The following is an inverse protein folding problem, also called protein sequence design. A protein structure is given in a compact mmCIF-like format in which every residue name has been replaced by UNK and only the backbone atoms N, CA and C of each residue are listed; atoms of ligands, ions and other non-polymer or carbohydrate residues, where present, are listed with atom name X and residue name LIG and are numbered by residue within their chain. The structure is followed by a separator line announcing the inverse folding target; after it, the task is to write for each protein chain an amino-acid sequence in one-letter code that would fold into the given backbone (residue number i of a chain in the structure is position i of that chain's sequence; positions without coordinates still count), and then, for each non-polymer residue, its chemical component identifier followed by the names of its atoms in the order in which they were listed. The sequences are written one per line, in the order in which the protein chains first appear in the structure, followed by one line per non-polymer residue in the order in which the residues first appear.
data_IF_313508897585
#
_entry.id   IF_313508897585
#
_cell.length_a   1.000
_cell.length_b   1.000
_cell.length_c   1.000
_cell.angle_alpha   90.00
_cell.angle_beta   90.00
_cell.angle_gamma   90.00
#
_symmetry.space_group_name_H-M   'P 1'
#
loop_
_entity.id
_entity.type
_entity.pdbx_description
1 polymer ?
#
# COMPACT_ATOMS: atom_id res chain seq x y z
N UNK A 1 13.05 4.78 -16.62
CA UNK A 1 12.47 5.76 -17.44
C UNK A 1 11.60 6.87 -16.34
N UNK A 2 12.10 7.96 -15.82
CA UNK A 2 11.26 8.86 -15.12
C UNK A 2 10.12 9.17 -15.03
N UNK A 3 9.11 9.34 -14.10
CA UNK A 3 7.38 9.65 -14.66
C UNK A 3 7.63 11.14 -14.72
N UNK A 4 7.22 11.16 -16.21
CA UNK A 4 7.11 12.81 -16.67
C UNK A 4 5.83 13.51 -16.27
N UNK A 5 5.96 14.41 -15.48
CA UNK A 5 4.45 14.90 -15.35
C UNK A 5 4.08 16.28 -16.65
N UNK A 6 3.19 15.78 -17.38
CA UNK A 6 2.43 16.51 -18.22
C UNK A 6 2.07 17.46 -17.69
N UNK A 7 1.81 18.99 -17.97
CA UNK A 7 1.33 20.08 -17.39
C UNK A 7 1.46 21.08 -16.78
N UNK A 8 2.42 20.98 -15.88
CA UNK A 8 3.42 22.33 -15.24
C UNK A 8 4.53 22.46 -15.19
N UNK A 9 4.69 23.85 -16.27
CA UNK A 9 6.21 24.20 -16.13
C UNK A 9 6.19 24.80 -15.00
N UNK A 10 7.82 24.61 -15.01
CA UNK A 10 8.32 25.74 -13.40
C UNK A 10 8.67 24.90 -11.94
N UNK A 11 8.25 23.77 -11.52
CA UNK A 11 8.33 23.28 -10.71
C UNK A 11 9.71 22.20 -10.72
N UNK A 12 10.40 21.67 -10.09
CA UNK A 12 11.36 20.68 -9.99
C UNK A 12 10.23 19.59 -9.76
N UNK A 13 10.61 18.53 -10.86
CA UNK A 13 9.79 17.16 -10.11
C UNK A 13 10.04 17.06 -8.80
N UNK A 14 9.18 16.47 -8.18
CA UNK A 14 9.20 16.02 -6.27
C UNK A 14 10.16 15.13 -6.24
N UNK A 15 11.19 15.49 -5.47
CA UNK A 15 11.93 14.00 -5.03
C UNK A 15 11.18 13.13 -4.16
N UNK A 16 11.28 12.06 -4.12
CA UNK A 16 10.54 11.20 -3.96
C UNK A 16 10.91 10.35 -2.93
N UNK A 17 11.00 9.72 -1.66
CA UNK A 17 11.95 8.36 -1.00
C UNK A 17 10.83 7.88 -0.71
N UNK A 18 10.74 6.21 -1.38
CA UNK A 18 10.58 5.22 -1.22
C UNK A 18 10.92 4.06 -0.14
N UNK A 19 9.95 3.21 0.31
CA UNK A 19 10.80 2.25 1.42
C UNK A 19 9.57 1.19 1.17
N UNK A 20 9.87 -0.09 0.94
CA UNK A 20 9.22 -1.13 1.22
C UNK A 20 9.35 -2.48 2.23
N UNK A 21 8.80 -2.99 2.52
CA UNK A 21 8.34 -3.78 3.44
C UNK A 21 8.42 -4.79 3.33
N UNK A 22 8.51 -6.26 4.24
CA UNK A 22 8.18 -7.43 3.57
C UNK A 22 6.71 -7.27 3.71
N UNK A 23 5.76 -8.21 2.65
CA UNK A 23 4.49 -8.39 2.91
C UNK A 23 3.83 -8.92 3.86
N UNK A 24 4.32 -9.78 4.43
CA UNK A 24 3.79 -10.79 6.11
C UNK A 24 3.94 -9.56 6.47
N UNK A 25 4.74 -9.03 7.51
CA UNK A 25 5.56 -7.79 8.30
C UNK A 25 3.92 -6.53 8.05
N UNK A 26 3.63 -6.15 6.75
CA UNK A 26 2.78 -5.26 6.14
C UNK A 26 1.24 -5.73 6.41
N UNK A 27 1.00 -6.90 6.10
CA UNK A 27 -0.17 -7.41 6.06
C UNK A 27 -0.33 -7.89 8.29
N UNK A 28 0.11 -8.35 9.02
CA UNK A 28 0.57 -7.86 10.14
C UNK A 28 -0.08 -6.50 10.93
N UNK A 29 0.86 -5.43 10.46
CA UNK A 29 0.46 -4.31 10.81
C UNK A 29 -0.52 -3.57 10.66
N UNK A 30 -1.03 -3.80 9.81
CA UNK A 30 -1.99 -3.67 8.39
C UNK A 30 -3.51 -4.11 9.58
N UNK A 31 -3.70 -5.52 9.61
CA UNK A 31 -4.86 -6.23 10.85
C UNK A 31 -4.60 -5.37 12.41
N UNK A 32 -3.67 -5.20 12.98
CA UNK A 32 -3.53 -4.37 14.50
C UNK A 32 -4.13 -2.90 14.26
N UNK A 33 -3.24 -2.51 12.91
CA UNK A 33 -3.96 -0.94 12.92
C UNK A 33 -5.49 -1.01 12.71
N UNK A 34 -5.73 -1.66 11.76
CA UNK A 34 -7.63 -2.20 11.39
C UNK A 34 -7.99 -2.27 12.70
N UNK A 35 -7.71 -2.84 13.84
CA UNK A 35 -8.39 -3.40 14.56
C UNK A 35 -8.44 -2.09 15.69
N UNK A 36 -7.39 -1.75 15.73
CA UNK A 36 -7.59 -0.03 16.69
C UNK A 36 -8.13 1.31 15.95
N UNK A 37 -8.10 1.09 14.85
CA UNK A 37 -8.64 2.35 13.35
C UNK A 37 -10.18 1.80 13.49
N UNK A 38 -11.45 2.78 14.64
CA UNK A 38 -12.81 2.76 14.84
C UNK A 38 -13.34 2.59 13.15
N UNK A 39 -13.29 3.67 12.05
CA UNK A 39 -13.51 4.05 10.57
C UNK A 39 -13.42 2.53 10.23
N UNK A 40 -12.45 1.62 10.30
CA UNK A 40 -12.16 0.22 9.31
C UNK A 40 -13.17 -0.84 9.90
N UNK A 41 -13.69 -0.97 10.59
CA UNK A 41 -14.80 -1.87 11.77
C UNK A 41 -13.58 -3.15 12.03
N UNK A 42 -14.61 -4.13 12.16
CA UNK A 42 -13.78 -5.57 13.07
C UNK A 42 -12.81 -5.85 11.59
N UNK A 43 -12.02 -6.17 11.63
CA UNK A 43 -11.04 -7.18 10.56
C UNK A 43 -11.54 -8.59 10.55
N UNK A 44 -11.87 -8.52 11.63
CA UNK A 44 -12.06 -10.19 11.65
C UNK A 44 -11.08 -10.90 12.40
N UNK A 45 -11.08 -12.27 11.93
CA UNK A 45 -9.88 -13.41 11.77
C UNK A 45 -8.76 -13.04 10.66
N UNK A 46 -7.32 -13.23 11.54
CA UNK A 46 -6.39 -13.17 10.52
C UNK A 46 -5.76 -13.49 8.84
N UNK A 47 -6.86 -14.70 8.84
CA UNK A 47 -6.47 -15.39 8.40
C UNK A 47 -7.69 -15.53 7.09
N UNK A 48 -8.76 -14.66 7.67
CA UNK A 48 -9.67 -14.08 6.42
C UNK A 48 -9.18 -12.29 5.90
N UNK A 49 -8.47 -11.65 7.16
CA UNK A 49 -7.55 -10.57 6.78
C UNK A 49 -6.73 -10.88 5.54
N UNK A 50 -5.80 -12.18 5.83
CA UNK A 50 -4.63 -12.02 4.90
C UNK A 50 -5.20 -13.15 3.59
N UNK A 51 -6.82 -13.31 3.51
CA UNK A 51 -7.08 -13.89 2.01
C UNK A 51 -7.31 -12.37 1.36
N UNK A 52 -7.97 -11.82 1.99
CA UNK A 52 -8.46 -10.11 1.37
C UNK A 52 -7.24 -9.16 1.36
N UNK A 53 -6.08 -8.96 1.88
CA UNK A 53 -4.73 -8.70 1.87
C UNK A 53 -4.02 -9.17 0.78
N UNK A 54 -3.86 -10.37 -0.09
CA UNK A 54 -3.59 -11.08 -1.31
C UNK A 54 -4.45 -10.44 -1.99
N UNK A 55 -5.41 -10.64 -2.00
CA UNK A 55 -6.90 -9.88 -3.46
C UNK A 55 -6.39 -8.32 -3.70
N UNK A 56 -5.88 -7.72 -2.59
CA UNK A 56 -5.70 -6.26 -2.41
C UNK A 56 -7.47 -5.42 -1.91
N UNK A 57 -8.22 -6.56 -0.97
CA UNK A 57 -9.45 -6.18 -0.68
C UNK A 57 -8.85 -5.91 0.54
N UNK A 58 -8.65 -4.72 0.58
CA UNK A 58 -7.90 -4.44 2.02
C UNK A 58 -7.96 -2.37 1.68
N UNK A 59 -7.65 -1.30 2.82
CA UNK A 59 -7.45 -0.13 2.89
C UNK A 59 -6.03 -0.19 1.51
N UNK A 60 -6.02 0.91 1.21
CA UNK A 60 -4.91 1.06 0.02
C UNK A 60 -4.72 -0.23 -0.89
N UNK A 61 -6.30 -0.78 -1.19
CA UNK A 61 -5.75 -2.33 -2.12
C UNK A 61 -4.24 -2.87 -2.38
N UNK A 62 -4.05 -3.71 -3.42
CA UNK A 62 -2.94 -4.50 -3.73
C UNK A 62 -1.41 -3.89 -3.10
N UNK A 63 -0.99 -4.34 -2.25
CA UNK A 63 0.18 -4.27 -2.23
C UNK A 63 1.39 -5.01 -2.91
N UNK A 64 1.14 -5.86 -3.85
CA UNK A 64 1.89 -6.15 -4.90
C UNK A 64 1.65 -5.29 -6.10
N UNK A 65 0.53 -4.96 -6.43
CA UNK A 65 0.91 -4.29 -7.38
C UNK A 65 1.53 -2.81 -7.22
N UNK A 66 0.89 -2.34 -6.21
CA UNK A 66 1.83 -0.76 -5.41
C UNK A 66 3.39 -1.31 -5.62
N UNK A 67 4.03 -1.67 -5.19
CA UNK A 67 5.42 -2.02 -4.97
C UNK A 67 5.97 -2.33 -6.06
N UNK A 68 4.95 -3.43 -7.59
CA UNK A 68 5.54 -3.28 -8.30
C UNK A 68 5.61 -2.16 -9.75
N UNK A 69 4.17 -1.44 -9.33
CA UNK A 69 4.50 0.30 -10.11
C UNK A 69 5.33 1.07 -9.65
N UNK A 70 6.04 1.11 -8.32
CA UNK A 70 6.66 1.89 -7.80
C UNK A 70 8.43 1.56 -8.04
N UNK A 71 8.60 -0.11 -8.09
CA UNK A 71 9.60 -0.53 -8.14
C UNK A 71 10.06 -0.66 -9.89
N UNK A 72 8.65 -0.69 -10.75
CA UNK A 72 8.86 -0.81 -12.01
C UNK A 72 9.57 -2.60 -12.21
N UNK A 73 9.23 -3.52 -11.15
CA UNK A 73 8.87 -4.86 -11.35
C UNK A 73 7.93 -5.61 -12.45
#
# INVERSE_FOLDING_TARGET
LSPHCPHVPLSPCPQVVYTVRDPRDVLVSLYHFARGFRPYGDPGDIGDFMERFLRGDVPFGSWFDHVRGWLQL
#
